data_IF_430720027907
#
_entry.id   IF_430720027907
#
_cell.length_a   1.000
_cell.length_b   1.000
_cell.length_c   1.000
_cell.angle_alpha   90.00
_cell.angle_beta   90.00
_cell.angle_gamma   90.00
#
_symmetry.space_group_name_H-M   'P 1'
#
loop_
_entity.id
_entity.type
_entity.pdbx_description
1 polymer ?
#
# COMPACT_ATOMS: atom_id res chain seq x y z
N UNK A 1 -21.51 -27.10 -1.83
CA UNK A 1 -21.39 -25.88 -0.73
C UNK A 1 -20.50 -24.50 -1.04
N UNK A 2 -20.97 -23.90 -0.56
CA UNK A 2 -20.80 -22.40 -1.22
C UNK A 2 -21.23 -22.09 -2.31
N UNK A 3 -22.78 -22.11 -2.41
CA UNK A 3 -23.56 -21.57 -3.46
C UNK A 3 -23.72 -20.01 -3.52
N UNK A 4 -23.99 -19.54 -2.25
CA UNK A 4 -24.37 -18.09 -1.80
C UNK A 4 -23.29 -17.32 -2.77
N UNK A 5 -22.03 -17.84 -3.03
CA UNK A 5 -20.62 -17.05 -3.66
C UNK A 5 -20.44 -16.82 -5.04
N UNK A 6 -20.86 -17.77 -5.65
CA UNK A 6 -21.44 -18.21 -6.77
C UNK A 6 -21.59 -16.95 -7.78
N UNK A 7 -22.75 -16.27 -7.02
CA UNK A 7 -22.66 -15.16 -8.19
C UNK A 7 -21.46 -14.19 -8.00
N UNK A 8 -20.91 -14.25 -6.93
CA UNK A 8 -19.81 -12.53 -6.94
C UNK A 8 -18.23 -13.63 -7.28
N UNK A 9 -18.72 -14.56 -7.93
CA UNK A 9 -17.64 -15.16 -8.86
C UNK A 9 -17.57 -14.92 -10.22
N UNK A 10 -18.44 -13.96 -11.12
CA UNK A 10 -18.41 -13.32 -11.96
C UNK A 10 -17.83 -11.90 -12.19
N UNK A 11 -16.97 -11.97 -13.07
CA UNK A 11 -16.38 -10.50 -13.24
C UNK A 11 -17.21 -9.46 -13.30
N UNK A 12 -18.24 -8.90 -14.19
CA UNK A 12 -19.54 -8.01 -13.88
C UNK A 12 -19.73 -7.84 -12.51
N UNK A 13 -20.15 -8.95 -11.49
CA UNK A 13 -20.75 -8.61 -10.62
C UNK A 13 -19.93 -7.84 -9.40
N UNK A 14 -18.19 -8.33 -9.96
CA UNK A 14 -17.35 -7.77 -9.02
C UNK A 14 -17.06 -6.08 -9.30
N UNK A 15 -17.17 -6.02 -10.87
CA UNK A 15 -17.55 -4.57 -11.00
C UNK A 15 -17.74 -3.52 -11.15
N UNK A 16 -19.56 -4.14 -10.70
CA UNK A 16 -20.27 -3.74 -9.86
C UNK A 16 -20.47 -3.49 -8.38
N UNK A 17 -20.09 -4.42 -7.95
CA UNK A 17 -19.76 -4.62 -6.21
C UNK A 17 -18.51 -3.51 -6.45
N UNK A 18 -17.40 -3.38 -7.04
CA UNK A 18 -16.26 -2.71 -6.56
C UNK A 18 -16.62 -1.04 -6.86
N UNK A 19 -17.60 -0.49 -8.02
CA UNK A 19 -17.94 0.38 -8.07
C UNK A 19 -19.24 1.00 -6.97
N UNK A 20 -20.08 0.28 -6.73
CA UNK A 20 -20.64 0.39 -5.35
C UNK A 20 -19.95 0.57 -4.10
N UNK A 21 -18.63 0.19 -3.72
CA UNK A 21 -18.05 0.22 -2.81
C UNK A 21 -16.56 1.19 -2.69
N UNK A 22 -16.36 1.40 -3.60
CA UNK A 22 -15.81 2.19 -4.06
C UNK A 22 -15.37 3.92 -3.73
N UNK A 23 -16.39 4.67 -3.95
CA UNK A 23 -16.74 6.08 -3.56
C UNK A 23 -17.18 5.93 -1.70
N UNK A 24 -17.69 4.46 -0.82
CA UNK A 24 -17.41 4.93 0.08
C UNK A 24 -16.40 4.74 0.81
N UNK A 25 -15.72 3.89 0.68
CA UNK A 25 -13.95 3.90 1.34
C UNK A 25 -12.93 5.33 0.31
N UNK A 26 -13.36 5.72 -0.55
CA UNK A 26 -13.41 7.20 -0.97
C UNK A 26 -13.44 8.21 0.12
N UNK A 27 -14.72 8.19 0.35
CA UNK A 27 -15.26 9.52 1.46
C UNK A 27 -14.60 9.06 2.80
N UNK A 28 -14.34 7.72 3.06
CA UNK A 28 -13.85 7.92 4.75
C UNK A 28 -12.12 8.16 4.45
N UNK A 29 -11.72 8.18 3.49
CA UNK A 29 -10.43 8.14 3.30
C UNK A 29 -10.42 9.66 3.21
N UNK A 30 -10.94 10.50 2.57
CA UNK A 30 -10.77 11.97 2.08
C UNK A 30 -11.31 12.62 3.53
N UNK A 31 -11.98 12.51 4.43
CA UNK A 31 -12.35 12.74 5.26
C UNK A 31 -10.82 12.47 6.41
N UNK A 32 -10.79 11.20 7.19
CA UNK A 32 -9.44 10.56 7.72
C UNK A 32 -8.39 11.48 7.81
N UNK A 33 -8.06 11.81 6.23
CA UNK A 33 -6.96 12.21 5.45
C UNK A 33 -7.46 13.39 5.82
N UNK A 34 -7.95 14.64 5.62
CA UNK A 34 -8.41 15.64 5.56
C UNK A 34 -7.99 16.31 7.14
N UNK A 35 -8.33 15.71 7.86
CA UNK A 35 -8.84 15.82 9.30
C UNK A 35 -7.47 15.50 10.09
N UNK A 36 -7.12 14.27 10.10
CA UNK A 36 -5.63 13.83 10.34
C UNK A 36 -4.77 14.59 9.56
N UNK A 37 -4.48 15.12 8.98
CA UNK A 37 -3.14 15.92 8.51
C UNK A 37 -3.20 17.12 9.25
N UNK A 38 -4.68 18.00 8.68
CA UNK A 38 -5.10 19.04 9.52
C UNK A 38 -4.49 19.48 10.88
N UNK A 39 -5.03 18.20 10.97
CA UNK A 39 -4.81 18.37 12.77
C UNK A 39 -3.38 18.04 12.97
N UNK A 40 -2.71 17.10 12.48
CA UNK A 40 -1.44 17.27 12.59
C UNK A 40 -0.25 18.49 12.17
N UNK A 41 -0.84 18.99 11.26
CA UNK A 41 0.05 19.91 10.72
C UNK A 41 -0.07 21.43 11.30
N UNK A 42 -1.20 21.83 11.51
CA UNK A 42 -1.50 23.28 12.25
C UNK A 42 -1.93 22.97 13.97
N UNK A 43 -2.19 22.03 14.42
CA UNK A 43 -2.86 21.83 15.64
C UNK A 43 -1.97 21.00 16.76
N UNK A 44 -1.29 19.81 16.22
CA UNK A 44 -0.60 19.21 17.04
C UNK A 44 0.33 20.09 17.64
N UNK A 45 1.27 20.07 19.29
CA UNK A 45 2.53 20.51 19.91
C UNK A 45 3.55 20.08 19.08
N UNK A 46 4.40 21.18 18.97
CA UNK A 46 5.70 21.14 18.62
C UNK A 46 6.70 20.00 19.34
N UNK A 47 7.44 18.79 18.70
CA UNK A 47 8.40 17.94 19.16
C UNK A 47 9.34 18.60 20.35
N UNK A 48 9.55 18.06 21.39
CA UNK A 48 10.92 18.69 22.16
C UNK A 48 12.00 18.83 21.48
N UNK A 49 12.46 17.58 21.31
CA UNK A 49 13.55 17.23 20.34
C UNK A 49 13.96 17.60 18.75
N UNK A 50 12.68 17.44 18.09
CA UNK A 50 12.76 17.53 16.49
C UNK A 50 12.08 19.06 16.24
N UNK A 51 11.80 20.01 17.18
CA UNK A 51 10.72 20.78 16.70
C UNK A 51 9.43 20.88 15.64
N UNK A 52 9.31 21.53 14.68
CA UNK A 52 8.08 21.12 13.64
C UNK A 52 8.90 20.34 13.10
N UNK A 53 9.77 19.41 12.61
CA UNK A 53 10.22 18.96 11.54
C UNK A 53 9.43 17.52 12.11
N UNK A 54 9.38 16.95 12.79
CA UNK A 54 8.50 15.92 13.60
C UNK A 54 7.01 15.69 12.00
N UNK A 55 6.32 16.99 11.91
CA UNK A 55 5.16 16.96 11.53
C UNK A 55 5.14 16.38 10.30
N UNK A 56 6.30 15.91 9.89
CA UNK A 56 6.82 15.19 8.41
C UNK A 56 5.94 13.77 8.79
N UNK A 57 5.99 12.98 9.78
CA UNK A 57 5.13 11.46 10.15
C UNK A 57 4.40 11.53 10.18
N UNK A 58 3.46 12.11 9.76
CA UNK A 58 1.54 12.32 9.45
C UNK A 58 1.40 11.64 8.34
N UNK A 59 2.98 11.74 6.92
CA UNK A 59 2.62 11.59 6.02
C UNK A 59 3.54 9.89 5.90
N UNK A 60 4.61 10.23 6.20
CA UNK A 60 5.96 9.45 6.33
C UNK A 60 5.58 8.32 6.81
N UNK A 61 4.90 8.47 8.23
CA UNK A 61 4.99 7.05 9.11
C UNK A 61 3.55 6.07 8.41
N UNK A 62 2.37 6.71 7.96
CA UNK A 62 1.66 6.04 7.03
C UNK A 62 1.87 5.37 5.99
N UNK A 63 3.14 6.09 5.40
CA UNK A 63 3.02 5.60 3.72
C UNK A 63 4.14 4.44 4.57
N UNK A 64 4.89 4.09 5.14
CA UNK A 64 5.94 3.01 5.46
C UNK A 64 5.18 1.95 6.00
N UNK A 65 3.97 2.60 7.02
CA UNK A 65 3.18 1.12 7.09
C UNK A 65 2.59 0.69 6.29
N UNK A 66 1.85 0.99 5.03
CA UNK A 66 1.24 0.63 4.33
C UNK A 66 1.91 0.38 2.97
N UNK A 67 3.45 1.07 2.69
CA UNK A 67 4.24 0.05 1.82
C UNK A 67 4.35 -1.14 1.89
N UNK A 68 4.44 -2.14 3.53
CA UNK A 68 4.70 -3.14 3.69
C UNK A 68 3.09 -3.93 3.55
N UNK A 69 2.05 -2.93 4.27
CA UNK A 69 0.89 -3.83 4.22
C UNK A 69 0.30 -4.02 2.99
N UNK A 70 0.36 -3.37 1.57
CA UNK A 70 0.24 -3.50 0.96
C UNK A 70 1.08 -4.41 -0.16
N UNK A 71 1.93 -4.69 0.32
CA UNK A 71 3.18 -5.68 0.02
C UNK A 71 2.45 -7.01 0.60
N UNK A 72 2.73 -6.88 1.78
CA UNK A 72 2.00 -8.44 2.12
C UNK A 72 0.76 -8.82 1.58
N UNK A 73 -0.40 -8.34 1.75
CA UNK A 73 -1.39 -7.80 1.05
C UNK A 73 -1.08 -8.83 -0.45
N UNK A 74 -0.32 -8.13 -1.02
CA UNK A 74 0.00 -8.86 -2.42
C UNK A 74 0.64 -10.52 -2.70
N UNK A 75 1.61 -10.54 -1.59
CA UNK A 75 1.99 -12.01 -1.12
C UNK A 75 0.86 -13.02 -0.66
N UNK A 76 0.17 -12.66 0.36
CA UNK A 76 -1.37 -13.35 0.12
C UNK A 76 -2.10 -13.63 -1.35
N UNK A 77 -2.32 -12.33 -1.43
CA UNK A 77 -2.90 -12.64 -3.27
C UNK A 77 -2.72 -13.28 -3.99
N UNK A 78 -1.22 -13.48 -4.15
CA UNK A 78 -0.37 -13.70 -4.64
C UNK A 78 -0.31 -15.60 -4.69
N UNK A 79 -0.18 -16.18 -3.41
CA UNK A 79 -0.19 -17.14 -2.77
C UNK A 79 -1.56 -18.05 -3.04
N UNK A 80 -3.30 -17.30 -2.84
CA UNK A 80 -3.92 -18.23 -3.46
C UNK A 80 -4.03 -17.66 -4.79
N UNK A 81 -3.65 -17.01 -5.50
CA UNK A 81 -3.76 -17.44 -6.63
C UNK A 81 -2.64 -18.29 -7.69
N UNK A 82 -1.74 -18.82 -6.87
CA UNK A 82 -0.98 -19.56 -7.49
C UNK A 82 -1.20 -21.21 -7.20
N UNK A 83 -1.86 -21.58 -5.67
CA UNK A 83 -2.38 -22.46 -4.84
C UNK A 83 -3.45 -22.67 -5.24
N UNK A 84 -4.61 -21.81 -5.11
CA UNK A 84 -5.81 -22.47 -5.59
C UNK A 84 -6.00 -21.98 -7.20
N UNK A 85 -5.44 -21.10 -8.25
CA UNK A 85 -5.79 -20.96 -9.16
C UNK A 85 -6.79 -19.74 -9.47
N UNK A 86 -7.15 -19.13 -8.40
CA UNK A 86 -8.04 -17.96 -7.99
C UNK A 86 -7.93 -16.92 -8.74
N UNK A 87 -8.40 -16.29 -10.19
CA UNK A 87 -8.15 -15.15 -11.08
C UNK A 87 -8.43 -14.15 -10.20
N UNK A 88 -8.95 -13.66 -9.48
CA UNK A 88 -9.72 -12.74 -8.66
C UNK A 88 -8.29 -12.20 -8.01
N UNK A 89 -7.49 -13.69 -7.41
CA UNK A 89 -6.49 -13.16 -6.35
C UNK A 89 -5.61 -12.32 -7.25
N UNK A 90 -5.32 -13.08 -8.77
CA UNK A 90 -4.01 -12.36 -9.33
C UNK A 90 -4.67 -10.76 -9.86
N UNK A 91 -5.86 -10.95 -9.83
CA UNK A 91 -6.32 -9.24 -10.61
C UNK A 91 -5.95 -8.06 -9.76
N UNK A 92 -6.34 -8.98 -8.37
CA UNK A 92 -6.31 -7.91 -7.33
C UNK A 92 -4.54 -7.95 -6.59
N UNK A 93 -3.68 -8.57 -6.67
CA UNK A 93 -2.58 -8.67 -6.72
C UNK A 93 -1.66 -7.13 -7.66
N UNK A 94 -2.20 -7.30 -8.89
CA UNK A 94 -1.69 -5.93 -10.06
C UNK A 94 -2.43 -4.93 -9.93
N UNK A 95 -3.24 -4.73 -9.19
CA UNK A 95 -4.40 -3.71 -9.01
C UNK A 95 -3.38 -3.39 -7.61
N UNK A 96 -2.97 -3.69 -6.80
CA UNK A 96 -2.59 -3.09 -5.63
C UNK A 96 -1.30 -2.50 -5.61
N UNK A 97 -0.19 -3.43 -6.54
CA UNK A 97 1.08 -3.24 -6.72
C UNK A 97 1.35 -1.77 -6.78
N UNK A 98 0.92 -0.87 -7.86
CA UNK A 98 1.33 0.43 -8.09
C UNK A 98 1.13 1.08 -6.89
N UNK A 99 0.00 0.74 -5.88
CA UNK A 99 -0.45 1.80 -4.62
C UNK A 99 0.78 1.54 -3.58
N UNK A 100 0.89 0.17 -3.64
CA UNK A 100 2.35 0.26 -2.88
C UNK A 100 3.60 0.84 -2.78
N UNK A 101 3.94 0.70 -4.14
CA UNK A 101 4.87 1.42 -4.92
C UNK A 101 5.03 2.88 -5.00
N UNK A 102 3.22 3.54 -5.26
CA UNK A 102 3.67 4.73 -4.89
C UNK A 102 4.00 4.81 -3.30
N UNK A 103 3.44 4.20 -2.02
CA UNK A 103 3.47 4.64 -0.40
C UNK A 103 4.98 4.23 -0.53
N UNK A 104 5.74 3.14 -0.64
CA UNK A 104 6.90 2.92 -0.50
C UNK A 104 7.84 4.55 -1.29
N UNK A 105 8.07 4.64 -2.20
CA UNK A 105 7.95 6.47 -2.38
C UNK A 105 8.06 7.37 -1.65
N UNK A 106 7.02 7.35 -1.73
CA UNK A 106 6.54 8.88 -0.69
C UNK A 106 7.05 8.46 0.92
N UNK A 107 7.22 7.22 1.30
CA UNK A 107 8.06 6.67 2.53
C UNK A 107 9.61 7.33 2.41
N UNK A 108 9.96 6.65 1.41
CA UNK A 108 11.54 7.32 0.77
C UNK A 108 11.65 8.70 0.53
N UNK A 109 11.08 9.39 -0.10
CA UNK A 109 11.31 10.94 0.03
C UNK A 109 11.16 11.67 1.24
N UNK A 110 10.01 11.41 1.85
CA UNK A 110 9.33 11.75 2.91
C UNK A 110 10.15 11.60 3.98
N UNK A 111 11.60 10.47 3.93
CA UNK A 111 12.34 10.03 4.87
C UNK A 111 13.27 10.96 4.30
N UNK A 112 13.96 11.16 3.40
CA UNK A 112 15.03 11.67 3.46
C UNK A 112 14.78 13.11 3.52
N UNK A 113 13.75 13.58 3.29
CA UNK A 113 13.69 15.15 3.97
C UNK A 113 13.70 15.14 5.25
N UNK A 114 12.87 14.54 6.08
CA UNK A 114 12.89 14.11 7.68
C UNK A 114 14.31 14.08 8.35
N UNK A 115 14.95 13.42 7.33
CA UNK A 115 16.55 12.58 7.91
C UNK A 115 17.38 13.85 7.81
N UNK A 116 17.29 14.45 6.76
CA UNK A 116 18.34 16.37 6.97
C UNK A 116 18.19 16.41 7.95
N UNK A 117 17.11 17.62 8.46
CA UNK A 117 17.47 18.23 10.06
C UNK A 117 17.72 16.97 11.23
N UNK A 118 17.32 15.79 11.11
CA UNK A 118 17.65 15.17 12.13
C UNK A 118 19.16 14.43 12.03
N UNK A 119 19.72 14.04 10.81
CA UNK A 119 20.75 13.53 10.81
C UNK A 119 21.59 14.03 10.30
N UNK A 120 21.62 15.70 9.95
CA UNK A 120 22.47 16.11 8.76
C UNK A 120 23.00 15.58 7.54
N UNK A 121 22.00 14.51 6.97
CA UNK A 121 22.53 14.46 5.52
C UNK A 121 20.93 13.59 5.07
N UNK A 122 20.98 13.69 3.79
CA UNK A 122 19.19 12.83 3.05
C UNK A 122 19.29 11.73 3.00
N UNK A 123 20.53 10.85 3.30
CA UNK A 123 20.86 9.27 2.77
C UNK A 123 21.68 9.17 3.65
N UNK A 124 21.40 7.45 3.98
CA UNK A 124 22.50 6.56 4.78
C UNK A 124 22.36 5.30 4.42
N UNK A 125 22.85 4.30 3.50
CA UNK A 125 23.73 3.02 3.53
C UNK A 125 22.95 2.04 4.40
N UNK A 126 22.18 2.60 5.32
CA UNK A 126 21.91 1.46 6.51
C UNK A 126 20.69 0.59 5.93
N UNK A 127 20.70 -0.92 6.76
CA UNK A 127 19.70 -1.60 6.87
C UNK A 127 17.93 -1.68 6.65
N UNK A 128 17.72 0.44 7.57
CA UNK A 128 16.49 -0.19 7.16
C UNK A 128 16.16 0.93 5.43
N UNK A 129 16.42 1.97 5.68
CA UNK A 129 16.99 2.61 4.06
C UNK A 129 16.87 1.72 3.02
N UNK A 130 17.88 1.04 2.75
CA UNK A 130 18.10 0.02 2.14
C UNK A 130 17.24 -1.07 1.50
N UNK A 131 16.61 -1.47 2.54
CA UNK A 131 15.67 -2.83 2.90
C UNK A 131 14.37 -1.44 1.86
N UNK A 132 14.13 -0.45 2.19
CA UNK A 132 12.61 0.18 1.93
C UNK A 132 13.27 0.49 0.59
N UNK A 133 14.12 0.53 0.28
CA UNK A 133 14.24 0.84 -1.36
C UNK A 133 14.05 -0.47 -1.95
N UNK A 134 15.06 -1.45 -1.78
CA UNK A 134 14.67 -2.76 -1.98
C UNK A 134 13.47 -3.19 -1.91
N UNK A 135 12.69 -2.81 -1.35
CA UNK A 135 10.83 -3.08 -1.24
C UNK A 135 10.39 -2.19 -2.64
N UNK A 136 10.54 -0.53 -2.75
CA UNK A 136 10.35 0.05 -4.14
C UNK A 136 10.90 -0.56 -5.33
N UNK A 137 11.83 -1.69 -5.27
CA UNK A 137 12.33 -2.08 -6.53
C UNK A 137 11.59 -3.38 -6.64
N UNK A 138 10.78 -4.07 -5.36
CA UNK A 138 10.30 -5.33 -5.74
C UNK A 138 9.10 -4.86 -6.56
N UNK A 139 8.66 -3.84 -6.25
CA UNK A 139 6.97 -3.15 -6.60
C UNK A 139 7.42 -2.99 -8.12
N UNK A 140 8.33 -2.37 -8.68
CA UNK A 140 9.05 -2.06 -10.00
C UNK A 140 8.60 -3.50 -10.53
N UNK A 141 9.53 -4.17 -10.13
CA UNK A 141 9.97 -5.80 -10.64
C UNK A 141 8.75 -6.26 -10.80
N UNK A 142 7.68 -6.16 -9.99
CA UNK A 142 6.03 -7.48 -9.96
C UNK A 142 5.23 -6.59 -10.81
N UNK A 143 5.30 -4.81 -11.28
CA UNK A 143 4.68 -4.44 -12.74
C UNK A 143 5.82 -4.65 -13.96
N UNK A 144 6.66 -4.85 -13.88
CA UNK A 144 7.83 -5.09 -15.10
C UNK A 144 7.32 -6.52 -15.26
N UNK A 145 7.61 -7.66 -14.30
CA UNK A 145 7.18 -8.85 -15.04
C UNK A 145 6.15 -9.12 -15.50
N UNK A 146 4.81 -8.52 -14.90
CA UNK A 146 3.32 -8.69 -15.42
C UNK A 146 3.27 -8.29 -16.78
N UNK A 147 4.20 -7.30 -17.56
CA UNK A 147 3.87 -6.38 -18.36
C UNK A 147 4.85 -7.15 -19.73
N UNK A 148 5.82 -7.82 -19.00
CA UNK A 148 7.51 -8.11 -19.67
C UNK A 148 7.04 -9.51 -20.71
N UNK A 149 5.46 -9.82 -20.12
CA UNK A 149 5.22 -11.41 -21.39
C UNK A 149 3.67 -11.02 -21.78
N UNK A 150 3.27 -11.21 -23.31
CA UNK A 150 2.15 -11.16 -23.71
C UNK A 150 1.33 -12.14 -23.44
N UNK A 151 1.69 -12.89 -22.93
CA UNK A 151 0.90 -14.05 -22.24
C UNK A 151 0.08 -13.59 -20.46
N UNK A 152 -0.92 -12.82 -20.44
CA UNK A 152 -1.30 -12.41 -18.94
C UNK A 152 -1.25 -13.43 -17.64
N UNK A 153 -0.94 -14.52 -18.49
CA UNK A 153 -1.01 -15.79 -17.32
C UNK A 153 0.09 -15.67 -16.97
N UNK A 154 1.06 -16.15 -17.64
CA UNK A 154 2.44 -15.85 -17.54
C UNK A 154 2.87 -14.93 -16.78
N UNK A 155 2.61 -13.65 -17.27
CA UNK A 155 2.99 -12.76 -16.42
C UNK A 155 2.42 -12.35 -15.01
N UNK A 156 1.71 -12.85 -14.69
CA UNK A 156 1.19 -12.43 -13.25
C UNK A 156 1.91 -13.84 -12.33
N UNK A 157 1.98 -15.17 -13.38
CA UNK A 157 2.44 -16.02 -12.41
C UNK A 157 3.63 -15.46 -11.78
N UNK A 158 4.46 -15.08 -12.58
CA UNK A 158 5.87 -14.28 -12.52
C UNK A 158 5.90 -13.37 -12.04
N UNK A 159 5.15 -12.51 -11.60
CA UNK A 159 4.89 -11.79 -10.69
C UNK A 159 4.70 -11.74 -9.33
N UNK A 160 3.65 -12.70 -9.05
CA UNK A 160 3.60 -13.51 -7.91
C UNK A 160 4.33 -14.37 -7.20
N UNK A 161 5.36 -15.01 -7.83
CA UNK A 161 6.52 -15.90 -7.59
C UNK A 161 7.62 -14.22 -7.00
N UNK A 162 7.74 -13.35 -7.48
CA UNK A 162 8.76 -12.21 -7.27
C UNK A 162 7.72 -11.56 -5.82
N UNK A 163 6.85 -11.46 -6.04
CA UNK A 163 5.82 -11.16 -4.80
C UNK A 163 5.84 -11.85 -3.62
N UNK A 164 6.07 -13.25 -3.54
CA UNK A 164 6.22 -14.08 -2.74
C UNK A 164 7.23 -13.90 -2.08
N UNK A 165 8.31 -14.08 -3.51
CA UNK A 165 10.29 -14.28 -2.68
C UNK A 165 10.45 -13.18 -2.02
N UNK A 166 9.68 -11.40 -2.38
CA UNK A 166 10.25 -10.55 -2.11
C UNK A 166 9.53 -10.25 -0.66
N UNK A 167 8.66 -11.10 -0.14
CA UNK A 167 7.90 -11.21 1.40
C UNK A 167 8.92 -10.84 2.53
N UNK A 168 9.94 -11.98 2.17
CA UNK A 168 11.75 -11.82 3.04
C UNK A 168 11.79 -10.35 3.86
N UNK A 169 11.99 -9.37 2.57
CA UNK A 169 12.13 -7.78 2.52
C UNK A 169 11.35 -7.22 3.46
N UNK A 170 9.84 -7.90 4.06
CA UNK A 170 9.41 -6.98 4.98
C UNK A 170 9.73 -7.17 6.83
N UNK A 171 9.69 -8.07 7.04
CA UNK A 171 10.56 -8.41 8.41
C UNK A 171 12.08 -7.60 8.55
N UNK A 172 12.58 -7.90 7.76
CA UNK A 172 14.17 -7.11 7.33
C UNK A 172 13.77 -5.49 8.23
N UNK A 173 13.05 -4.57 7.05
CA UNK A 173 12.63 -3.65 7.13
C UNK A 173 12.10 -3.27 8.53
N UNK A 174 11.25 -4.26 8.94
CA UNK A 174 10.49 -4.07 10.30
C UNK A 174 11.60 -3.99 11.62
N UNK A 175 13.11 -5.38 11.73
CA UNK A 175 13.57 -5.15 12.48
C UNK A 175 14.43 -4.78 12.76
N UNK A 176 15.24 -4.24 11.22
CA UNK A 176 16.04 -3.89 11.10
C UNK A 176 16.58 -2.60 12.05
N UNK A 177 15.96 -1.87 12.53
CA UNK A 177 16.48 -0.86 13.98
C UNK A 177 16.80 -2.23 15.22
N UNK A 178 16.76 -3.02 15.15
CA UNK A 178 16.81 -3.94 16.39
C UNK A 178 18.14 -5.17 16.41
N UNK A 179 18.02 -5.19 14.87
CA UNK A 179 18.80 -6.19 14.27
C UNK A 179 20.49 -5.73 14.13
N UNK A 180 20.09 -4.57 13.17
CA UNK A 180 21.46 -3.74 13.20
C UNK A 180 21.66 -2.15 13.59
N UNK A 181 22.77 -1.42 13.60
CA UNK A 181 22.71 0.04 14.06
C UNK A 181 22.24 0.70 12.66
N UNK A 182 21.17 1.65 13.40
CA UNK A 182 20.76 2.54 12.48
C UNK A 182 20.35 3.66 12.63
N UNK A 183 20.59 4.85 12.19
CA UNK A 183 20.32 6.57 12.07
C UNK A 183 18.43 6.41 12.93
N UNK A 184 17.94 5.74 12.21
CA UNK A 184 16.66 4.99 12.18
C UNK A 184 15.92 5.45 14.07
N UNK A 185 15.51 5.75 14.49
CA UNK A 185 14.49 5.97 15.74
C UNK A 185 13.82 4.33 15.97
N UNK A 186 13.93 3.30 17.42
CA UNK A 186 13.04 2.47 17.32
C UNK A 186 11.48 2.89 17.45
N UNK A 187 10.79 1.33 16.76
CA UNK A 187 9.38 1.19 17.15
C UNK A 187 8.77 2.64 18.05
N UNK A 188 7.87 3.57 17.99
CA UNK A 188 7.43 4.24 18.61
C UNK A 188 5.82 4.13 18.83
N UNK A 189 5.00 3.65 18.23
CA UNK A 189 3.96 2.50 18.36
C UNK A 189 3.83 1.56 17.72
N UNK A 190 4.37 0.70 16.82
CA UNK A 190 4.47 -0.67 16.23
C UNK A 190 5.40 -1.74 17.57
N UNK A 191 4.93 -1.29 18.37
CA UNK A 191 5.62 -2.46 19.71
C UNK A 191 4.28 -2.83 20.87
N UNK A 192 4.67 -4.02 21.66
CA UNK A 192 3.24 -4.27 22.28
C UNK A 192 3.49 -3.71 23.84
N UNK A 193 4.26 -2.77 23.70
CA UNK A 193 4.16 -1.54 24.90
C UNK A 193 3.30 -0.48 24.66
N UNK A 194 2.91 0.24 25.94
CA UNK A 194 2.37 1.55 25.75
C UNK A 194 3.44 2.46 24.17
N UNK A 195 2.59 3.33 23.60
CA UNK A 195 2.82 4.14 22.34
C UNK A 195 3.81 5.62 23.13
N UNK A 196 5.20 5.43 22.85
CA UNK A 196 6.15 6.44 23.14
C UNK A 196 5.64 7.53 22.82
N UNK A 197 4.74 8.08 22.11
CA UNK A 197 4.40 9.29 21.41
C UNK A 197 3.08 9.81 22.50
N UNK A 198 2.87 10.86 22.59
CA UNK A 198 2.04 11.79 23.46
C UNK A 198 0.58 11.99 22.98
N UNK A 199 -0.11 11.51 23.71
CA UNK A 199 -1.92 11.52 22.78
C UNK A 199 -2.24 12.84 21.87
N UNK A 200 -1.77 14.39 22.00
CA UNK A 200 -2.24 15.21 21.09
C UNK A 200 -1.53 15.19 19.30
N UNK A 201 -0.24 14.71 20.06
CA UNK A 201 0.31 13.70 18.28
C UNK A 201 0.01 12.65 18.09
N UNK A 202 -0.53 11.39 18.44
CA UNK A 202 -0.83 10.06 18.47
C UNK A 202 -2.24 10.13 17.76
N UNK A 203 -3.16 11.07 18.40
CA UNK A 203 -4.57 10.98 17.75
C UNK A 203 -4.47 11.29 16.01
N UNK A 204 -4.22 12.26 15.54
CA UNK A 204 -3.71 12.79 14.38
C UNK A 204 -3.01 11.45 13.47
N UNK A 205 -2.05 11.01 14.39
CA UNK A 205 -1.16 10.06 13.19
C UNK A 205 -1.90 8.56 13.19
N UNK A 206 -2.33 8.53 14.02
CA UNK A 206 -3.91 7.24 13.74
C UNK A 206 -5.03 7.20 12.84
N UNK A 207 -4.97 8.84 12.54
CA UNK A 207 -6.38 8.91 11.67
C UNK A 207 -5.71 9.05 10.24
N UNK A 208 -4.32 9.77 10.36
CA UNK A 208 -3.52 9.16 9.24
C UNK A 208 -3.29 8.19 8.33
N UNK A 209 -2.83 7.19 9.35
CA UNK A 209 -2.96 5.60 9.29
C UNK A 209 -3.91 4.87 8.65
N UNK A 210 -5.28 5.10 9.46
CA UNK A 210 -6.29 4.79 8.41
C UNK A 210 -6.38 5.28 7.68
N UNK A 211 -6.59 6.78 7.23
CA UNK A 211 -6.77 7.36 6.31
C UNK A 211 -6.00 7.25 5.31
N UNK A 212 -4.58 6.68 5.09
CA UNK A 212 -3.90 5.66 3.99
C UNK A 212 -4.48 4.23 3.88
N UNK A 213 -5.04 3.53 4.93
CA UNK A 213 -5.89 2.29 4.54
C UNK A 213 -6.72 2.33 3.70
N UNK A 214 -7.55 3.16 4.15
CA UNK A 214 -9.17 3.48 3.12
C UNK A 214 -8.51 4.19 1.77
N UNK A 215 -7.74 4.68 1.77
CA UNK A 215 -6.95 5.13 0.78
C UNK A 215 -6.77 4.28 -0.67
N UNK A 216 -5.55 3.17 0.46
CA UNK A 216 -5.69 1.73 -0.39
C UNK A 216 -6.02 0.99 -1.03
N UNK A 217 -7.26 0.79 0.16
CA UNK A 217 -8.83 -0.05 -0.67
C UNK A 217 -9.61 0.79 -1.74
N UNK A 218 -9.35 1.91 -1.31
CA UNK A 218 -10.36 2.52 -2.15
C UNK A 218 -9.56 2.75 -4.00
N UNK A 219 -8.48 3.30 -3.97
CA UNK A 219 -7.56 3.11 -4.95
C UNK A 219 -7.49 1.34 -5.52
N UNK A 220 -7.17 0.78 -4.55
CA UNK A 220 -7.59 -1.17 -5.15
C UNK A 220 -8.35 -1.38 -6.00
N UNK A 221 -9.62 -0.82 -5.39
CA UNK A 221 -11.02 -0.84 -5.86
C UNK A 221 -11.43 -0.56 -7.36
N UNK A 222 -10.82 0.98 -7.62
CA UNK A 222 -11.01 1.31 -9.02
C UNK A 222 -9.91 0.52 -9.68
N UNK A 223 -8.46 0.47 -9.51
CA UNK A 223 -7.64 -0.22 -10.12
C UNK A 223 -8.34 -1.28 -10.42
N UNK A 224 -8.81 -2.72 -9.50
CA UNK A 224 -9.05 -3.90 -9.93
C UNK A 224 -10.74 -3.70 -10.92
N UNK A 225 -10.97 -2.81 -11.03
CA UNK A 225 -12.34 -2.82 -12.33
C UNK A 225 -11.78 -2.50 -13.38
N UNK A 226 -10.50 -1.34 -13.25
CA UNK A 226 -9.52 -1.82 -14.30
C UNK A 226 -9.24 -2.82 -15.25
N UNK A 227 -8.87 -3.98 -14.11
CA UNK A 227 -8.18 -5.15 -14.17
C UNK A 227 -9.34 -5.82 -14.76
N UNK A 228 -10.44 -6.04 -14.27
CA UNK A 228 -11.52 -6.74 -15.05
C UNK A 228 -11.87 -6.05 -16.34
N UNK A 229 -12.16 -5.17 -16.49
CA UNK A 229 -12.15 -4.35 -18.28
C UNK A 229 -11.50 -5.29 -19.22
N UNK A 230 -9.88 -5.09 -19.11
CA UNK A 230 -8.59 -5.51 -19.84
C UNK A 230 -8.95 -6.77 -19.71
N UNK A 231 -9.47 -7.44 -18.92
CA UNK A 231 -9.36 -8.68 -19.04
C UNK A 231 -10.41 -9.72 -19.45
N UNK A 232 -11.46 -8.70 -19.60
CA UNK A 232 -12.94 -9.17 -20.21
C UNK A 232 -13.32 -8.58 -21.45
N UNK A 233 -11.90 -7.78 -21.69
CA UNK A 233 -12.10 -6.40 -22.92
C UNK A 233 -13.35 -7.23 -24.37
N UNK A 234 -13.43 -8.71 -25.00
CA UNK A 234 -13.94 -9.16 -25.38
C UNK A 234 -15.45 -9.40 -25.18
N UNK A 235 -15.35 -9.57 -23.94
CA UNK A 235 -17.08 -9.94 -23.28
C UNK A 235 -18.13 -8.73 -23.57
N UNK A 236 -19.39 -9.75 -24.01
CA UNK A 236 -20.57 -8.92 -24.04
C UNK A 236 -20.62 -7.68 -23.33
N UNK A 237 -20.41 -7.90 -21.63
CA UNK A 237 -21.52 -7.12 -20.75
C UNK A 237 -19.91 -5.89 -20.69
N UNK A 238 -18.28 -5.77 -20.86
CA UNK A 238 -17.46 -4.93 -21.30
C UNK A 238 -18.04 -4.10 -22.51
N UNK A 239 -18.74 -4.92 -23.85
CA UNK A 239 -18.86 -4.30 -24.47
C UNK A 239 -20.21 -3.18 -24.18
N UNK A 240 -21.37 -3.49 -23.75
CA UNK A 240 -22.42 -3.12 -23.87
C UNK A 240 -21.93 -1.78 -22.67
N UNK A 241 -21.23 -2.11 -21.54
CA UNK A 241 -20.95 -1.04 -21.13
C UNK A 241 -20.30 -0.20 -21.86
N UNK A 242 -19.41 -0.24 -22.98
CA UNK A 242 -18.91 0.75 -23.69
C UNK A 242 -19.81 1.65 -24.27
N UNK A 243 -21.07 0.71 -24.81
CA UNK A 243 -21.98 1.50 -25.64
C UNK A 243 -22.87 2.53 -24.85
N UNK A 244 -22.86 2.51 -23.61
CA UNK A 244 -23.53 3.56 -22.88
C UNK A 244 -23.08 4.41 -22.56
N UNK A 245 -21.29 4.30 -22.70
CA UNK A 245 -20.98 5.64 -22.52
C UNK A 245 -20.51 6.41 -23.56
N UNK A 246 -21.03 6.41 -25.14
CA UNK A 246 -21.20 6.63 -26.17
C UNK A 246 -22.42 7.66 -26.71
#
# INVERSE_FOLDING_TARGET
MWKWLHPYAKHETQYHLCGKLSPFFGVIAVLLLAVGIVWGLAYAPADYQQGNSFRIMYVHVPAAIWSMGVYGSMAVAAIIALVWQIKAAHLSMIAMAPIGAMFTFIALVTGAIWGKPMWGTWWVWDARLTAELILFFLYIGVLALYSAFSDRAVGAKSAGILCIVGVVNLPIIHFSVEWWNTLHQGASITKFEKPSIATPMLIPLILCIFGFLFFSIWFTLIRYRVQLLKEDSKRPWVKELASKLK
#
